data_IF_113279476660
#
_entry.id   IF_113279476660
#
_cell.length_a   1.000
_cell.length_b   1.000
_cell.length_c   1.000
_cell.angle_alpha   90.00
_cell.angle_beta   90.00
_cell.angle_gamma   90.00
#
_symmetry.space_group_name_H-M   'P 1'
#
loop_
_entity.id
_entity.type
_entity.pdbx_description
1 polymer ?
#
# COMPACT_ATOMS: atom_id res chain seq x y z
N UNK A 1 4.18 4.43 -16.00
CA UNK A 1 3.89 2.91 -15.59
C UNK A 1 4.83 3.28 -14.74
N UNK A 2 4.75 1.36 -14.02
CA UNK A 2 5.55 1.47 -12.93
C UNK A 2 4.81 2.41 -11.53
N UNK A 3 6.51 2.74 -10.80
CA UNK A 3 6.32 3.38 -10.09
C UNK A 3 5.42 4.44 -9.79
N UNK A 4 5.00 5.36 -11.10
CA UNK A 4 3.87 6.41 -10.78
C UNK A 4 2.41 5.64 -11.05
N UNK A 5 2.05 4.31 -11.77
CA UNK A 5 0.90 4.02 -11.42
C UNK A 5 0.76 3.79 -10.07
N UNK A 6 1.62 3.03 -9.85
CA UNK A 6 1.74 2.15 -8.28
C UNK A 6 1.06 3.51 -7.11
N UNK A 7 2.01 4.51 -7.21
CA UNK A 7 1.57 5.88 -6.26
C UNK A 7 0.15 6.02 -6.04
N UNK A 8 -0.21 6.30 -7.51
CA UNK A 8 -1.76 6.51 -7.39
C UNK A 8 -2.64 5.52 -7.19
N UNK A 9 -2.51 3.91 -7.15
CA UNK A 9 -2.82 2.71 -6.42
C UNK A 9 -2.86 3.01 -4.73
N UNK A 10 -1.58 3.12 -4.39
CA UNK A 10 -1.78 3.03 -3.09
C UNK A 10 -2.05 4.94 -2.35
N UNK A 11 -2.15 5.60 -2.89
CA UNK A 11 -3.06 6.68 -2.67
C UNK A 11 -4.40 6.15 -2.41
N UNK A 12 -5.37 5.84 -3.46
CA UNK A 12 -6.36 6.01 -3.66
C UNK A 12 -6.90 4.24 -3.22
N UNK A 13 -5.97 3.20 -3.18
CA UNK A 13 -6.05 2.20 -1.97
C UNK A 13 -6.58 2.76 -0.57
N UNK A 14 -5.88 3.87 -0.16
CA UNK A 14 -5.90 4.11 1.59
C UNK A 14 -6.39 5.36 1.62
N UNK A 15 -7.07 5.72 0.28
CA UNK A 15 -7.91 6.99 0.22
C UNK A 15 -7.09 8.10 0.87
N UNK A 16 -5.63 7.89 -0.09
CA UNK A 16 -5.40 9.08 0.65
C UNK A 16 -5.49 10.49 -0.14
N UNK A 17 -5.06 11.93 0.19
CA UNK A 17 -4.49 12.93 -0.22
C UNK A 17 -3.44 12.90 -1.08
N UNK A 18 -2.44 13.60 -2.12
CA UNK A 18 -1.40 13.45 -2.27
C UNK A 18 -0.44 14.00 -1.34
N UNK A 19 -1.16 15.20 -0.43
CA UNK A 19 -0.67 15.60 1.13
C UNK A 19 -0.46 14.65 2.18
N UNK A 20 -1.02 14.23 1.90
CA UNK A 20 -0.96 12.71 3.47
C UNK A 20 0.12 11.86 2.88
N UNK A 21 0.42 11.57 1.39
CA UNK A 21 1.09 10.46 0.84
C UNK A 21 2.35 11.40 1.25
N UNK A 22 2.38 12.72 0.79
CA UNK A 22 3.69 13.85 0.98
C UNK A 22 4.33 13.44 2.43
N UNK A 23 3.07 13.83 3.54
CA UNK A 23 3.73 13.52 5.06
C UNK A 23 4.02 12.09 5.13
N UNK A 24 3.13 11.16 4.87
CA UNK A 24 4.28 9.71 4.59
C UNK A 24 5.64 9.69 4.02
N UNK A 25 5.86 10.20 2.85
CA UNK A 25 6.93 9.94 2.19
C UNK A 25 8.38 11.08 2.71
N UNK A 26 7.27 11.60 3.57
CA UNK A 26 8.41 12.73 3.93
C UNK A 26 9.00 13.73 2.93
N UNK A 27 8.54 14.69 1.93
CA UNK A 27 8.19 15.37 0.86
C UNK A 27 6.90 16.01 0.42
N UNK A 28 7.43 16.81 0.14
CA UNK A 28 6.02 17.90 -0.73
C UNK A 28 4.86 17.45 -1.06
N UNK A 29 3.72 18.23 -1.50
CA UNK A 29 2.96 17.67 -2.41
C UNK A 29 3.21 17.43 -3.89
N UNK A 30 3.78 18.69 -4.11
CA UNK A 30 4.48 18.63 -5.10
C UNK A 30 5.61 18.14 -5.97
N UNK A 31 6.07 17.04 -4.87
CA UNK A 31 7.10 15.86 -5.42
C UNK A 31 5.97 14.83 -5.67
N UNK A 32 5.19 14.37 -4.68
CA UNK A 32 4.09 13.70 -5.20
C UNK A 32 3.19 13.63 -6.40
N UNK A 33 3.14 14.86 -6.91
CA UNK A 33 2.66 15.15 -7.76
C UNK A 33 2.91 14.71 -9.48
N UNK A 34 4.38 15.18 -9.45
CA UNK A 34 5.87 14.95 -10.52
C UNK A 34 5.76 13.90 -10.62
N UNK A 35 5.83 12.27 -9.41
CA UNK A 35 5.63 11.03 -9.35
C UNK A 35 4.35 10.79 -10.01
N UNK A 36 3.18 10.74 -9.80
CA UNK A 36 2.01 10.62 -10.47
C UNK A 36 2.09 10.97 -11.96
N UNK A 37 2.90 11.93 -12.39
CA UNK A 37 2.49 12.14 -13.45
C UNK A 37 3.72 11.79 -14.43
N UNK A 38 4.72 10.91 -13.83
CA UNK A 38 5.55 10.54 -14.16
C UNK A 38 6.82 11.42 -14.76
N UNK A 39 6.46 12.27 -14.42
CA UNK A 39 7.71 13.84 -14.28
C UNK A 39 9.36 13.39 -13.62
N UNK A 40 8.88 13.07 -12.75
CA UNK A 40 10.36 12.41 -11.94
C UNK A 40 9.85 11.14 -11.22
N UNK A 41 10.74 10.30 -10.63
CA UNK A 41 10.82 8.83 -10.12
C UNK A 41 10.95 9.57 -8.39
N UNK A 42 10.29 8.82 -7.30
CA UNK A 42 10.42 9.36 -6.07
C UNK A 42 12.06 8.33 -5.79
N UNK A 43 12.69 9.09 -5.01
CA UNK A 43 14.16 8.22 -3.98
C UNK A 43 14.13 7.03 -3.53
N UNK A 44 15.19 6.74 -3.37
CA UNK A 44 14.79 5.84 -2.45
C UNK A 44 14.61 5.39 -1.15
N UNK A 45 14.76 6.82 -0.71
CA UNK A 45 14.56 7.27 0.91
C UNK A 45 12.62 7.25 1.47
N UNK A 46 12.40 8.24 0.15
CA UNK A 46 10.58 8.04 0.30
C UNK A 46 10.09 6.60 -0.53
N UNK A 47 10.54 5.71 -1.10
CA UNK A 47 10.06 4.71 -1.22
C UNK A 47 10.31 3.83 0.12
N UNK A 48 11.46 3.60 0.61
CA UNK A 48 11.32 2.86 2.09
C UNK A 48 10.47 3.81 3.01
N UNK A 49 10.15 4.73 2.77
CA UNK A 49 9.43 5.25 4.26
C UNK A 49 7.85 5.04 3.68
N UNK A 50 7.36 5.18 2.33
CA UNK A 50 6.35 4.51 2.11
C UNK A 50 5.76 3.15 2.40
N UNK A 51 7.12 2.44 1.89
CA UNK A 51 6.51 0.78 2.09
C UNK A 51 6.92 0.51 3.36
N UNK A 52 7.47 1.23 4.62
CA UNK A 52 7.58 1.09 5.90
C UNK A 52 6.15 1.10 6.83
N UNK A 53 5.45 2.48 6.05
CA UNK A 53 4.34 2.67 6.17
C UNK A 53 3.31 1.90 6.11
N UNK A 54 3.22 1.50 4.95
CA UNK A 54 2.23 0.79 4.42
C UNK A 54 2.61 -1.37 4.90
N UNK A 55 3.58 -1.63 5.21
CA UNK A 55 4.18 -2.93 5.72
C UNK A 55 3.96 -3.57 3.86
N UNK A 56 4.72 -2.92 3.04
CA UNK A 56 4.96 -3.98 2.10
C UNK A 56 6.70 -3.94 1.46
N UNK A 57 6.38 -4.11 0.57
CA UNK A 57 7.85 -4.76 -0.08
C UNK A 57 8.26 -3.03 -1.07
N UNK A 58 9.46 -2.47 -1.03
CA UNK A 58 10.21 -1.45 -1.98
C UNK A 58 9.75 -2.26 -3.17
N UNK A 59 9.98 -3.47 -3.22
CA UNK A 59 9.98 -3.68 -4.62
C UNK A 59 8.35 -3.34 -5.24
N UNK A 60 7.32 -3.71 -4.34
CA UNK A 60 6.10 -3.67 -4.25
C UNK A 60 5.90 -2.07 -4.78
N UNK A 61 6.49 -1.19 -4.89
CA UNK A 61 6.15 -0.18 -5.35
C UNK A 61 6.78 0.26 -6.91
N UNK A 62 7.89 -0.54 -7.06
CA UNK A 62 8.80 0.08 -8.22
C UNK A 62 8.45 -0.42 -9.09
N UNK A 63 8.02 -1.86 -8.94
CA UNK A 63 7.91 -2.55 -10.26
C UNK A 63 6.58 -2.90 -10.46
N UNK A 64 6.04 -2.54 -12.34
CA UNK A 64 4.97 -2.78 -12.57
C UNK A 64 4.00 -4.16 -12.65
N UNK A 65 3.22 -3.29 -11.86
CA UNK A 65 2.11 -4.36 -10.98
C UNK A 65 2.53 -4.85 -10.03
N UNK A 66 3.04 -4.66 -9.21
CA UNK A 66 3.56 -4.43 -8.42
C UNK A 66 2.57 -4.43 -6.83
N UNK A 67 1.84 -3.77 -6.61
CA UNK A 67 0.59 -3.43 -5.86
C UNK A 67 -0.26 -4.41 -5.90
N UNK A 68 -0.23 -4.99 -7.24
CA UNK A 68 -1.43 -6.26 -7.64
C UNK A 68 -1.62 -7.55 -7.28
N UNK A 69 0.05 -7.50 -6.91
CA UNK A 69 0.43 -8.95 -6.13
C UNK A 69 -0.07 -8.88 -4.92
N UNK A 70 -0.14 -7.64 -4.51
CA UNK A 70 -0.77 -7.79 -3.11
C UNK A 70 -2.42 -7.79 -2.84
N UNK A 71 -2.74 -7.16 -3.68
CA UNK A 71 -4.20 -6.89 -4.04
C UNK A 71 -5.07 -8.23 -3.80
N UNK A 72 -4.39 -9.35 -4.69
CA UNK A 72 -5.46 -10.62 -4.72
C UNK A 72 -5.17 -11.67 -3.11
N UNK A 73 -4.10 -11.55 -2.30
CA UNK A 73 -3.79 -12.38 -1.33
C UNK A 73 -2.99 -12.28 0.01
N UNK A 74 -3.35 -10.61 0.18
CA UNK A 74 -2.51 -10.21 1.35
C UNK A 74 -2.56 -10.84 3.09
N UNK A 75 -4.36 -10.85 3.13
CA UNK A 75 -4.12 -11.55 4.24
C UNK A 75 -4.16 -12.99 4.22
N UNK A 76 -4.68 -14.13 3.15
CA UNK A 76 -4.31 -14.92 3.25
C UNK A 76 -3.08 -15.98 2.97
N UNK A 77 -2.22 -15.01 1.94
CA UNK A 77 -0.79 -15.49 1.99
C UNK A 77 0.04 -15.12 2.65
N UNK A 78 -0.09 -14.46 3.73
CA UNK A 78 0.39 -14.15 5.39
C UNK A 78 0.20 -14.89 6.21
N UNK A 79 -0.95 -15.40 5.92
CA UNK A 79 -1.73 -16.67 7.22
C UNK A 79 -1.53 -17.81 7.01
N UNK A 80 -1.27 -17.94 5.17
CA UNK A 80 -0.75 -19.77 5.18
C UNK A 80 0.95 -19.69 5.34
N UNK A 81 1.47 -19.03 5.72
CA UNK A 81 3.08 -18.90 6.23
C UNK A 81 2.81 -19.44 7.69
N UNK A 82 1.93 -19.01 7.99
CA UNK A 82 2.25 -19.18 9.59
C UNK A 82 0.84 -20.03 9.61
N UNK A 83 1.38 -21.18 10.75
CA UNK A 83 0.25 -22.51 10.86
C UNK A 83 -1.13 -21.85 11.49
N UNK A 84 -1.76 -21.56 11.21
CA UNK A 84 -3.16 -21.19 12.28
C UNK A 84 -4.26 -21.87 11.80
N UNK A 85 -4.73 -22.58 13.02
CA UNK A 85 -6.13 -23.44 12.60
C UNK A 85 -7.57 -22.69 11.59
N UNK A 86 -7.85 -23.40 11.43
CA UNK A 86 -9.38 -23.16 10.73
C UNK A 86 -10.29 -21.81 11.24
N UNK A 87 -10.35 -22.60 12.72
CA UNK A 87 -11.25 -21.42 13.42
C UNK A 87 -10.32 -19.91 13.94
N UNK A 88 -9.11 -20.09 14.06
CA UNK A 88 -7.99 -18.67 13.74
C UNK A 88 -7.90 -18.10 12.49
N UNK A 89 -8.19 -18.72 11.22
CA UNK A 89 -7.98 -18.02 9.94
C UNK A 89 -9.60 -17.72 9.74
N UNK A 90 -10.51 -18.00 10.48
CA UNK A 90 -11.97 -17.41 10.42
C UNK A 90 -11.91 -16.31 11.16
N UNK A 91 -11.46 -16.11 12.75
CA UNK A 91 -11.54 -15.30 13.52
C UNK A 91 -10.39 -13.64 12.77
N UNK A 92 -9.57 -14.07 12.31
CA UNK A 92 -8.71 -13.12 11.34
C UNK A 92 -9.06 -12.80 10.18
N UNK A 93 -9.74 -13.20 9.40
CA UNK A 93 -10.38 -13.17 8.26
C UNK A 93 -11.69 -11.88 8.75
N UNK A 94 -12.19 -12.51 9.91
CA UNK A 94 -13.04 -11.47 10.17
C UNK A 94 -13.18 -10.38 10.94
N UNK A 95 -11.39 -10.18 11.66
CA UNK A 95 -11.52 -9.40 12.22
C UNK A 95 -10.95 -7.93 11.12
N UNK A 96 -10.13 -8.64 9.93
CA UNK A 96 -9.43 -7.73 9.11
C UNK A 96 -10.65 -7.50 8.08
N UNK A 97 -11.76 -8.01 7.88
CA UNK A 97 -13.27 -7.34 7.11
C UNK A 97 -13.87 -6.01 8.09
N UNK A 98 -13.71 -6.71 9.13
CA UNK A 98 -14.24 -5.46 10.23
C UNK A 98 -13.64 -4.11 9.90
N UNK A 99 -12.51 -4.17 10.14
CA UNK A 99 -11.42 -3.46 9.95
C UNK A 99 -11.76 -2.02 8.92
N UNK A 100 -11.63 -3.17 7.67
CA UNK A 100 -12.23 -2.63 6.35
C UNK A 100 -13.20 -2.17 6.27
N UNK A 101 -14.31 -2.52 6.78
CA UNK A 101 -15.39 -1.79 6.81
C UNK A 101 -15.87 -0.99 7.33
N UNK A 102 -15.40 -0.24 8.71
CA UNK A 102 -14.97 0.38 9.48
C UNK A 102 -14.30 2.12 8.63
N UNK A 103 -13.27 1.60 7.50
CA UNK A 103 -12.53 2.56 7.40
C UNK A 103 -13.55 2.98 5.85
N UNK A 104 -14.15 2.11 5.08
CA UNK A 104 -15.30 2.72 4.43
C UNK A 104 -16.58 3.80 5.17
N UNK A 105 -16.70 3.54 6.54
CA UNK A 105 -17.48 4.54 6.83
C UNK A 105 -17.12 6.09 7.47
N UNK A 106 -15.11 6.41 7.14
CA UNK A 106 -15.13 7.59 7.61
C UNK A 106 -14.76 8.10 6.50
#
# INVERSE_FOLDING_TARGET
MGISENIKILRDRYHLTQDELAEIAGVTNKAVSTWETGSKEPRMGPIERMARHFGIKKSNIIEDGGLDLIASDTIAAHFENEKYTEEEMKEILKYAHFIKSQRKEV
#
